data_IF_422201429357
#
_entry.id   IF_422201429357
#
_cell.length_a   1.000
_cell.length_b   1.000
_cell.length_c   1.000
_cell.angle_alpha   90.00
_cell.angle_beta   90.00
_cell.angle_gamma   90.00
#
_symmetry.space_group_name_H-M   'P 1'
#
loop_
_entity.id
_entity.type
_entity.pdbx_description
1 polymer ?
#
# COMPACT_ATOMS: atom_id res chain seq x y z
N UNK A 1 -2.31 12.05 -8.66
CA UNK A 1 -1.68 11.45 -10.32
C UNK A 1 -2.53 9.89 -10.27
N UNK A 2 -2.71 9.53 -11.57
CA UNK A 2 -2.84 8.51 -11.51
C UNK A 2 -1.74 7.73 -12.08
N UNK A 3 -1.26 6.72 -10.95
CA UNK A 3 -0.11 6.12 -11.39
C UNK A 3 -0.24 4.52 -12.37
N UNK A 4 -1.32 3.77 -11.89
CA UNK A 4 -1.66 2.73 -12.90
C UNK A 4 -3.38 2.97 -13.36
N UNK A 5 -2.72 2.86 -14.62
CA UNK A 5 -4.19 2.93 -15.42
C UNK A 5 -4.85 1.41 -15.32
N UNK A 6 -4.26 0.29 -15.13
CA UNK A 6 -5.04 -0.79 -15.01
C UNK A 6 -5.85 -1.19 -14.32
N UNK A 7 -5.41 -0.98 -13.02
CA UNK A 7 -6.38 -0.90 -11.70
C UNK A 7 -7.00 0.38 -11.18
N UNK A 8 -6.51 1.11 -11.94
CA UNK A 8 -7.10 2.68 -11.53
C UNK A 8 -6.19 3.25 -9.99
N UNK A 9 -5.12 2.71 -9.82
CA UNK A 9 -4.43 3.44 -8.47
C UNK A 9 -4.16 4.55 -8.98
N UNK A 10 -4.12 5.64 -7.94
CA UNK A 10 -3.77 6.80 -7.34
C UNK A 10 -2.71 7.09 -6.77
N UNK A 11 -1.62 7.72 -6.78
CA UNK A 11 -0.26 8.16 -6.56
C UNK A 11 -0.78 8.65 -5.04
N UNK A 12 -1.99 9.11 -4.70
CA UNK A 12 -2.79 9.62 -3.23
C UNK A 12 -3.04 7.95 -2.62
N UNK A 13 -3.65 7.01 -2.99
CA UNK A 13 -3.93 5.62 -2.55
C UNK A 13 -3.04 4.66 -2.17
N UNK A 14 -1.36 5.15 -3.07
CA UNK A 14 -0.18 4.39 -2.57
C UNK A 14 0.09 5.04 -1.08
N UNK A 15 0.07 6.83 -1.12
CA UNK A 15 0.52 7.24 0.18
C UNK A 15 -0.34 6.93 1.25
N UNK A 16 -1.11 6.82 0.87
CA UNK A 16 -2.90 6.42 2.06
C UNK A 16 -2.23 4.69 2.63
N UNK A 17 -2.44 3.98 1.96
CA UNK A 17 -2.34 2.21 1.74
C UNK A 17 -0.62 2.35 2.86
N UNK A 18 0.30 3.14 2.33
CA UNK A 18 1.57 3.11 3.73
C UNK A 18 1.43 4.01 4.81
N UNK A 19 0.37 4.91 5.13
CA UNK A 19 0.36 5.43 5.84
C UNK A 19 -0.88 4.78 7.07
N UNK A 20 -1.37 3.98 6.38
CA UNK A 20 -2.09 2.68 6.92
C UNK A 20 -0.94 1.18 7.55
N UNK A 21 -0.25 1.11 7.16
CA UNK A 21 1.17 0.63 7.94
C UNK A 21 1.92 -0.48 6.43
N UNK A 22 1.35 -0.15 5.67
CA UNK A 22 2.34 -1.19 4.73
C UNK A 22 3.26 -0.70 4.54
N UNK A 23 4.21 -1.44 4.49
CA UNK A 23 5.80 -1.19 4.54
C UNK A 23 6.82 -2.40 3.53
N UNK A 24 6.25 -3.18 2.87
CA UNK A 24 6.42 -3.98 2.11
C UNK A 24 5.78 -3.62 0.67
N UNK A 25 6.25 -3.40 -0.78
CA UNK A 25 6.07 -2.95 -1.95
C UNK A 25 4.96 -4.66 -2.41
N UNK A 26 5.26 -5.60 -2.19
CA UNK A 26 4.63 -6.52 -2.84
C UNK A 26 3.18 -7.00 -1.79
N UNK A 27 3.10 -6.27 -0.55
CA UNK A 27 1.77 -6.33 0.30
C UNK A 27 0.58 -4.83 -0.56
N UNK A 28 1.71 -3.82 -0.80
CA UNK A 28 1.07 -2.70 -1.33
C UNK A 28 0.57 -3.74 -3.37
N UNK A 29 0.86 -4.38 -3.14
CA UNK A 29 0.61 -4.88 -5.07
C UNK A 29 -0.80 -5.89 -4.63
N UNK A 30 -0.77 -6.66 -3.02
CA UNK A 30 -1.75 -7.41 -3.08
C UNK A 30 -3.27 -6.86 -2.96
N UNK A 31 -2.70 -5.31 -2.22
CA UNK A 31 -3.92 -4.70 -1.39
C UNK A 31 -4.70 -3.47 -2.53
N UNK A 32 -3.96 -3.46 -3.78
CA UNK A 32 -4.18 -2.02 -4.30
C UNK A 32 -3.98 -2.93 -5.87
N UNK A 33 -3.51 -4.17 -6.09
CA UNK A 33 -2.98 -4.24 -7.48
C UNK A 33 -2.21 -3.58 -8.58
N UNK A 34 -1.64 -2.82 -8.02
CA UNK A 34 -0.77 -1.87 -8.51
C UNK A 34 0.65 -2.57 -9.27
N UNK A 35 1.05 -2.31 -10.62
CA UNK A 35 1.83 -3.63 -11.17
C UNK A 35 1.54 -4.68 -11.70
N UNK A 36 0.33 -5.27 -11.03
CA UNK A 36 0.26 -6.11 -11.50
C UNK A 36 -0.26 -6.93 -13.19
N UNK A 37 -0.38 -6.12 -13.67
CA UNK A 37 -1.29 -6.27 -15.41
C UNK A 37 -0.27 -6.20 -16.32
N UNK A 38 0.26 -5.02 -16.92
CA UNK A 38 0.73 -4.72 -17.81
C UNK A 38 2.08 -4.19 -17.48
N UNK A 39 2.30 -4.18 -15.70
CA UNK A 39 4.08 -3.72 -15.06
C UNK A 39 3.95 -2.30 -15.93
N UNK A 40 3.65 -1.56 -16.49
CA UNK A 40 4.32 -0.13 -17.10
C UNK A 40 4.56 0.90 -15.79
N UNK A 41 3.83 1.31 -15.10
CA UNK A 41 3.69 1.42 -13.98
C UNK A 41 4.48 1.13 -12.60
N UNK A 42 5.33 0.26 -12.91
CA UNK A 42 5.90 -0.32 -11.79
C UNK A 42 7.12 0.71 -10.97
N UNK A 43 7.92 0.97 -11.69
CA UNK A 43 9.01 1.96 -10.96
C UNK A 43 8.61 3.37 -10.49
N UNK A 44 7.46 3.52 -11.56
CA UNK A 44 6.59 4.93 -10.71
C UNK A 44 6.12 4.81 -9.71
N UNK A 45 5.33 3.75 -9.44
CA UNK A 45 4.75 2.95 -8.15
C UNK A 45 5.98 2.86 -6.72
N UNK A 46 6.78 2.26 -7.19
CA UNK A 46 8.27 1.87 -6.61
C UNK A 46 9.03 3.51 -5.72
N UNK A 47 9.07 3.85 -6.98
CA UNK A 47 9.37 5.54 -6.05
C UNK A 47 8.78 6.23 -5.18
N UNK A 48 7.34 5.86 -5.57
CA UNK A 48 5.80 7.02 -4.48
C UNK A 48 6.12 6.09 -3.64
N UNK A 49 6.21 5.32 -3.05
CA UNK A 49 5.92 4.02 -2.47
C UNK A 49 7.45 4.47 -1.37
N UNK A 50 8.39 3.98 -1.63
CA UNK A 50 9.32 4.43 -1.00
C UNK A 50 9.79 5.95 -0.54
N UNK A 51 9.09 6.79 -1.13
CA UNK A 51 8.85 8.41 -0.66
C UNK A 51 7.98 8.02 0.44
N UNK A 52 6.80 7.74 0.50
CA UNK A 52 6.19 7.67 1.61
C UNK A 52 6.63 7.25 2.56
N UNK A 53 7.38 5.58 2.51
CA UNK A 53 7.75 5.07 3.73
C UNK A 53 8.69 6.62 3.87
N UNK A 54 9.67 6.48 3.74
CA UNK A 54 10.70 7.53 4.11
C UNK A 54 9.78 8.70 4.69
N UNK A 55 8.85 9.07 4.38
CA UNK A 55 8.40 9.65 5.19
C UNK A 55 7.79 9.85 6.11
N UNK A 56 6.96 8.61 6.72
CA UNK A 56 6.50 7.91 7.62
C UNK A 56 7.22 7.71 8.99
N UNK A 57 8.85 7.21 8.40
CA UNK A 57 9.48 6.90 9.29
C UNK A 57 10.61 8.25 9.76
N UNK A 58 10.15 9.28 9.46
CA UNK A 58 10.68 10.73 9.30
C UNK A 58 9.63 11.43 10.86
N UNK A 59 8.30 10.87 10.36
CA UNK A 59 7.13 11.51 11.23
C UNK A 59 7.03 10.71 12.62
N UNK A 60 7.62 9.28 12.56
CA UNK A 60 7.20 8.54 13.87
C UNK A 60 8.95 8.26 14.55
N UNK A 61 9.33 9.10 15.25
CA UNK A 61 10.56 8.64 16.43
C UNK A 61 9.98 7.60 17.42
N UNK A 62 9.32 6.54 17.16
CA UNK A 62 9.05 6.12 18.30
C UNK A 62 8.08 4.25 17.78
N UNK A 63 9.10 3.26 17.72
CA UNK A 63 8.92 1.91 17.44
C UNK A 63 7.70 1.42 16.79
N UNK A 64 8.04 0.47 15.49
CA UNK A 64 6.73 -0.23 15.19
C UNK A 64 6.10 -0.85 16.27
N UNK A 65 4.51 -0.95 16.57
CA UNK A 65 4.09 -1.71 16.90
C UNK A 65 2.92 -2.08 15.72
N UNK A 66 3.55 -3.28 15.37
CA UNK A 66 3.19 -4.03 14.36
C UNK A 66 1.42 -4.18 14.31
N UNK A 67 0.65 -3.49 13.37
CA UNK A 67 -1.08 -3.56 13.25
C UNK A 67 -1.03 -4.86 12.59
N UNK A 68 -0.84 -6.25 12.82
CA UNK A 68 -1.05 -7.33 12.36
C UNK A 68 -2.58 -7.27 12.39
N UNK A 69 -3.01 -6.86 11.02
CA UNK A 69 -4.33 -7.02 11.15
C UNK A 69 -4.99 -8.65 11.05
N UNK A 70 -5.09 -9.13 12.37
CA UNK A 70 -5.26 -10.30 12.87
C UNK A 70 -7.13 -10.58 12.08
N UNK A 71 -7.62 -10.34 11.00
CA UNK A 71 -8.66 -10.51 10.51
C UNK A 71 -9.55 -11.73 11.24
N UNK A 72 -11.00 -11.16 12.14
CA UNK A 72 -11.67 -12.06 13.00
C UNK A 72 -11.91 -12.93 11.62
N UNK A 73 -12.42 -14.26 11.58
CA UNK A 73 -12.86 -15.54 11.67
C UNK A 73 -14.56 -15.52 11.14
N UNK A 74 -15.06 -14.67 11.56
CA UNK A 74 -16.45 -14.04 12.05
C UNK A 74 -17.11 -13.66 10.78
N UNK A 75 -16.85 -13.40 9.16
CA UNK A 75 -17.26 -12.91 8.65
C UNK A 75 -17.75 -13.37 7.50
N UNK A 76 -18.11 -15.01 7.50
CA UNK A 76 -18.30 -15.47 6.52
C UNK A 76 -20.02 -15.93 6.91
N UNK A 77 -21.06 -15.44 7.76
CA UNK A 77 -22.61 -15.68 7.41
C UNK A 77 -23.53 -14.42 7.46
N UNK A 78 -23.85 -13.67 5.91
CA UNK A 78 -24.43 -12.98 5.97
C UNK A 78 -24.59 -13.29 4.18
N UNK A 79 -25.22 -14.90 3.63
CA UNK A 79 -26.20 -14.79 1.83
C UNK A 79 -27.63 -14.42 2.72
#
# INVERSE_FOLDING_TARGET
>A
MIVCLCHRVSDRDIRRTVADGVHNFEVLQDETQVASACGSCHDCAREIFDEARRACAAAHGVTCASSARVIPIAQMAAA
#
